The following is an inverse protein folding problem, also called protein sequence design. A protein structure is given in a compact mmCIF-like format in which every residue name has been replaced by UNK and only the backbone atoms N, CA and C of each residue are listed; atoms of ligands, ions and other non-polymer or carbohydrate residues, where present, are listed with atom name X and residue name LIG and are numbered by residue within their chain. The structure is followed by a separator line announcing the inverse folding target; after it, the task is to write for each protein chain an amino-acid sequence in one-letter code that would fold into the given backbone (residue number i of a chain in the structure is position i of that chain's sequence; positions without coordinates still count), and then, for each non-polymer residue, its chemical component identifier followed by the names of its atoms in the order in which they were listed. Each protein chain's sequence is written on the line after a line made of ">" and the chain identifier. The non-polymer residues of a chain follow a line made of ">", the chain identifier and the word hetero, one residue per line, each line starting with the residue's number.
data_IF_743003183023
#
_entry.id   IF_743003183023
#
_cell.length_a   1.000
_cell.length_b   1.000
_cell.length_c   1.000
_cell.angle_alpha   90.00
_cell.angle_beta   90.00
_cell.angle_gamma   90.00
#
_symmetry.space_group_name_H-M   'P 1'
#
loop_
_entity.id
_entity.type
_entity.pdbx_description
1 polymer ?
#
# COMPACT_ATOMS: atom_id res chain seq x y z
N UNK A 1 24.56 10.51 13.28
CA UNK A 1 23.10 11.11 12.82
C UNK A 1 22.75 9.57 12.26
N UNK A 2 21.87 8.55 12.72
CA UNK A 2 21.95 7.53 12.49
C UNK A 2 20.44 7.65 11.25
N UNK A 3 21.14 7.07 9.77
CA UNK A 3 20.38 7.38 8.92
C UNK A 3 19.02 6.74 9.02
N UNK A 4 17.88 7.69 8.42
CA UNK A 4 16.18 7.25 8.77
C UNK A 4 16.07 6.04 7.37
N UNK A 5 16.37 4.96 7.99
CA UNK A 5 16.34 3.28 6.99
C UNK A 5 15.15 3.66 6.27
N UNK A 6 13.88 4.49 6.57
CA UNK A 6 12.88 4.41 5.45
C UNK A 6 13.26 5.56 4.35
N UNK A 7 14.15 6.27 4.83
CA UNK A 7 13.73 7.68 3.39
C UNK A 7 15.10 6.60 3.14
N UNK A 8 16.18 5.74 3.21
CA UNK A 8 17.39 5.28 2.22
C UNK A 8 16.54 4.18 1.30
N UNK A 9 15.76 3.20 2.36
CA UNK A 9 14.77 2.16 1.52
C UNK A 9 14.07 3.21 0.53
N UNK A 10 12.95 4.07 0.79
CA UNK A 10 12.30 4.72 -0.48
C UNK A 10 13.22 5.51 -1.35
N UNK A 11 14.23 6.21 -1.02
CA UNK A 11 14.82 6.60 -1.89
C UNK A 11 15.57 5.96 -3.12
N UNK A 12 16.19 4.79 -2.39
CA UNK A 12 16.31 3.31 -3.26
C UNK A 12 15.43 2.41 -3.79
N UNK A 13 14.21 2.71 -3.64
CA UNK A 13 13.28 1.98 -4.44
C UNK A 13 13.18 2.54 -5.58
N UNK A 14 13.08 4.14 -5.59
CA UNK A 14 12.70 5.14 -6.35
C UNK A 14 13.90 5.21 -7.41
N UNK A 15 14.92 5.15 -7.15
CA UNK A 15 16.14 4.74 -7.99
C UNK A 15 16.04 3.54 -8.99
N UNK A 16 15.72 2.42 -8.10
CA UNK A 16 15.57 1.56 -9.40
C UNK A 16 14.26 1.03 -10.04
N UNK A 17 13.25 2.02 -10.00
CA UNK A 17 12.28 2.18 -10.40
C UNK A 17 12.09 3.37 -11.81
N UNK A 18 12.59 4.21 -11.71
CA UNK A 18 13.70 4.95 -12.96
C UNK A 18 14.58 4.62 -13.63
N UNK A 19 15.09 3.73 -13.37
CA UNK A 19 16.44 2.80 -14.16
C UNK A 19 15.27 1.47 -14.38
N UNK A 20 13.72 1.24 -14.29
CA UNK A 20 13.36 0.12 -15.06
C UNK A 20 13.45 -1.41 -14.69
N UNK A 21 14.24 -1.32 -12.80
CA UNK A 21 14.34 -2.39 -11.94
C UNK A 21 13.02 -2.99 -11.10
N UNK A 22 12.42 -2.76 -11.69
CA UNK A 22 10.81 -2.97 -10.69
C UNK A 22 11.39 -4.04 -9.74
N UNK A 23 11.80 -4.98 -9.99
CA UNK A 23 12.03 -6.22 -9.25
C UNK A 23 12.66 -5.63 -7.77
N UNK A 24 13.56 -4.88 -7.90
CA UNK A 24 14.66 -4.48 -6.98
C UNK A 24 13.83 -2.67 -6.23
N UNK A 25 12.81 -2.26 -7.17
CA UNK A 25 12.26 -1.47 -6.65
C UNK A 25 11.24 -1.94 -5.54
N UNK A 26 10.68 -2.89 -5.83
CA UNK A 26 9.43 -3.52 -5.15
C UNK A 26 10.35 -4.56 -4.19
N UNK A 27 11.25 -4.73 -3.92
CA UNK A 27 12.01 -4.96 -2.71
C UNK A 27 12.52 -4.13 -1.71
N UNK A 28 12.87 -3.00 -2.16
CA UNK A 28 13.36 -2.05 -1.40
C UNK A 28 11.64 -1.09 -0.97
N UNK A 29 10.86 -0.93 -1.54
CA UNK A 29 9.50 -0.19 -1.25
C UNK A 29 8.88 -1.03 0.00
N UNK A 30 9.21 -2.91 -0.12
CA UNK A 30 8.34 -3.66 1.32
C UNK A 30 9.24 -3.74 2.12
N UNK A 31 10.69 -3.14 1.87
CA UNK A 31 11.96 -3.12 3.59
C UNK A 31 10.59 -1.42 4.01
N UNK A 32 10.54 0.11 3.22
CA UNK A 32 9.84 0.74 3.60
C UNK A 32 8.51 0.14 4.29
N UNK A 33 7.73 -0.24 3.82
CA UNK A 33 6.40 -0.63 3.73
C UNK A 33 6.66 -0.75 5.46
N UNK A 34 7.33 -2.04 5.93
CA UNK A 34 7.64 -2.90 7.07
C UNK A 34 7.83 -1.52 8.56
N UNK A 35 9.12 -0.71 7.71
CA UNK A 35 8.97 0.27 9.13
C UNK A 35 8.00 0.95 9.02
N UNK A 36 7.31 1.51 8.24
CA UNK A 36 6.03 2.27 8.00
C UNK A 36 4.74 1.50 8.39
N UNK A 37 4.42 0.60 8.81
CA UNK A 37 3.21 -0.28 8.66
C UNK A 37 1.82 0.57 9.70
N UNK A 38 2.28 1.31 10.54
CA UNK A 38 1.27 1.52 11.19
C UNK A 38 1.33 3.25 10.80
N UNK A 39 1.82 3.77 10.24
CA UNK A 39 1.66 5.05 9.26
C UNK A 39 0.84 4.52 8.01
N UNK A 40 -0.85 4.70 8.41
CA UNK A 40 -1.47 4.46 7.60
C UNK A 40 -1.53 5.25 5.80
N UNK A 41 -1.14 6.08 6.27
CA UNK A 41 -1.28 7.38 4.65
C UNK A 41 0.02 7.27 3.95
N UNK A 42 1.01 6.47 5.03
CA UNK A 42 2.51 6.69 4.08
C UNK A 42 2.18 5.08 3.39
N UNK A 43 1.88 3.96 4.41
CA UNK A 43 1.62 2.90 3.79
C UNK A 43 1.16 2.60 2.93
N UNK A 44 0.07 3.44 2.72
CA UNK A 44 -1.21 3.25 1.27
C UNK A 44 -0.08 3.79 0.11
N UNK A 45 0.49 5.07 0.61
CA UNK A 45 1.19 5.41 -0.92
C UNK A 45 2.18 4.30 -1.09
N UNK A 46 2.92 3.73 -0.19
CA UNK A 46 3.55 2.44 -0.52
C UNK A 46 3.27 1.58 -1.50
N UNK A 47 1.81 1.04 -0.34
CA UNK A 47 1.30 0.26 -1.96
C UNK A 47 1.01 0.40 -2.89
N UNK A 48 0.92 1.82 -3.15
CA UNK A 48 0.52 2.47 -4.52
C UNK A 48 2.06 2.33 -5.36
N UNK A 49 2.83 2.56 -4.83
CA UNK A 49 4.72 2.70 -5.60
C UNK A 49 4.50 0.99 -5.84
N UNK A 50 3.95 -0.26 -5.09
CA UNK A 50 4.74 -1.75 -5.41
C UNK A 50 3.75 -1.72 -6.52
N UNK A 51 2.11 -1.39 -6.20
CA UNK A 51 1.57 -1.64 -7.46
C UNK A 51 1.66 -1.53 -9.04
N UNK A 52 2.12 -0.07 -8.95
CA UNK A 52 2.72 0.64 -10.04
C UNK A 52 4.33 0.07 -10.95
N UNK A 53 4.92 -0.32 -9.68
CA UNK A 53 5.84 -1.32 -9.98
C UNK A 53 6.10 -3.04 -11.10
N UNK A 54 4.45 -3.50 -10.18
CA UNK A 54 4.23 -4.46 -10.92
C UNK A 54 3.37 -5.05 -12.13
N UNK A 55 2.52 -3.69 -11.78
CA UNK A 55 1.42 -2.87 -13.52
C UNK A 55 3.14 -2.98 -14.40
N UNK A 56 3.62 -2.15 -14.23
CA UNK A 56 4.83 -1.68 -15.34
C UNK A 56 5.73 -3.33 -15.39
N UNK A 57 5.58 -3.81 -14.76
CA UNK A 57 6.55 -5.47 -15.20
C UNK A 57 5.67 -6.36 -15.35
N UNK A 58 4.20 -5.90 -15.97
CA UNK A 58 3.37 -6.65 -16.42
C UNK A 58 2.43 -8.18 -15.85
N UNK A 59 2.54 -7.54 -14.29
CA UNK A 59 1.93 -8.45 -13.19
C UNK A 59 0.81 -7.79 -12.84
N UNK A 60 0.01 -7.37 -13.32
CA UNK A 60 -1.47 -6.83 -13.43
C UNK A 60 -1.85 -7.60 -11.71
N UNK A 61 -2.17 -8.92 -11.60
CA UNK A 61 -2.49 -9.82 -10.68
C UNK A 61 -2.03 -9.64 -8.91
N UNK A 62 -0.54 -9.07 -9.67
CA UNK A 62 0.25 -8.49 -8.32
C UNK A 62 0.25 -6.98 -7.53
N UNK A 63 -0.13 -5.97 -8.90
CA UNK A 63 -0.69 -4.92 -8.84
C UNK A 63 -2.18 -4.82 -7.80
N UNK A 64 -3.04 -5.00 -8.33
CA UNK A 64 -4.49 -5.88 -7.88
C UNK A 64 -4.10 -6.00 -6.28
N UNK A 65 -3.69 -6.50 -6.03
CA UNK A 65 -3.14 -7.67 -4.92
C UNK A 65 -2.77 -6.57 -3.93
N UNK A 66 -1.66 -5.60 -4.65
CA UNK A 66 -1.39 -4.30 -3.68
C UNK A 66 -2.28 -3.08 -3.63
N UNK A 67 -3.09 -2.72 -4.51
CA UNK A 67 -4.26 -2.12 -4.49
C UNK A 67 -5.47 -2.63 -2.96
N UNK A 68 -5.92 -3.95 -3.14
CA UNK A 68 -6.56 -4.49 -2.33
C UNK A 68 -5.72 -4.31 -0.94
N UNK A 69 -4.29 -4.15 -0.71
CA UNK A 69 -3.60 -4.16 0.53
C UNK A 69 -3.84 -2.92 0.80
N UNK A 70 -3.77 -1.98 0.47
CA UNK A 70 -3.38 -0.57 0.69
C UNK A 70 -5.55 -0.30 1.39
N UNK A 71 -6.31 -1.35 1.02
CA UNK A 71 -7.40 -0.86 1.01
C UNK A 71 -7.88 -1.85 2.48
N UNK A 72 -7.48 -2.89 2.57
CA UNK A 72 -7.92 -4.07 3.80
C UNK A 72 -6.64 -3.32 4.57
N UNK A 73 -5.58 -3.48 4.42
CA UNK A 73 -4.68 -3.09 5.72
C UNK A 73 -4.64 -1.67 5.96
N UNK A 74 -4.73 -0.72 5.38
CA UNK A 74 -4.41 0.43 5.35
C UNK A 74 -5.62 1.81 5.83
N UNK A 75 -7.06 1.22 5.24
CA UNK A 75 -7.81 1.64 4.87
C UNK A 75 -8.35 2.89 3.91
N UNK A 76 -7.48 2.85 2.85
CA UNK A 76 -7.76 3.26 1.60
C UNK A 76 -9.09 3.56 1.58
N UNK A 77 -9.51 4.74 0.87
CA UNK A 77 -10.82 5.36 0.27
C UNK A 77 -11.07 5.15 -1.16
N UNK A 78 -11.92 4.88 -2.06
CA UNK A 78 -12.52 4.99 -3.33
C UNK A 78 -11.55 6.63 -3.60
N UNK A 79 -11.33 7.68 -3.13
CA UNK A 79 -11.34 8.44 -2.64
C UNK A 79 -9.91 8.60 -2.99
N UNK A 80 -9.08 8.23 -1.97
CA UNK A 80 -7.82 8.27 -2.22
C UNK A 80 -7.20 7.49 -3.12
N UNK A 81 -7.42 6.25 -3.79
CA UNK A 81 -7.30 5.73 -5.02
C UNK A 81 -7.33 6.41 -6.25
N UNK A 82 -8.54 7.10 -6.16
CA UNK A 82 -9.05 8.28 -7.39
C UNK A 82 -7.95 9.41 -7.49
N UNK A 83 -7.61 10.01 -6.60
CA UNK A 83 -6.59 11.33 -6.33
C UNK A 83 -5.52 10.73 -6.36
N UNK A 84 -4.78 9.58 -6.15
CA UNK A 84 -3.12 9.20 -6.26
C UNK A 84 -2.63 9.35 -7.54
N UNK A 85 -1.62 10.16 -8.05
CA UNK A 85 -0.92 10.23 -8.85
C UNK A 85 0.01 9.56 -9.38
N UNK A 86 0.45 8.09 -8.74
CA UNK A 86 1.28 6.77 -8.55
C UNK A 86 0.30 5.82 -10.02
N UNK A 87 -1.22 5.49 -9.62
CA UNK A 87 -1.29 4.29 -10.28
C UNK A 87 -1.57 5.00 -11.46
N UNK A 88 -1.07 4.39 -12.91
CA UNK A 88 -1.76 4.84 -14.52
C UNK A 88 -2.73 4.91 -14.39
N UNK A 89 -3.39 5.71 -15.50
CA UNK A 89 -4.95 5.90 -16.04
C UNK A 89 -5.36 4.40 -16.82
N UNK A 90 -4.65 3.74 -17.34
CA UNK A 90 -4.81 1.93 -17.84
C UNK A 90 -5.19 1.38 -16.79
N UNK A 91 -4.25 1.34 -15.67
CA UNK A 91 -4.87 0.62 -15.21
C UNK A 91 -5.32 0.74 -14.03
N UNK A 92 -6.07 1.95 -13.38
CA UNK A 92 -7.11 2.86 -12.56
C UNK A 92 -8.53 2.05 -13.59
N UNK A 93 -8.36 1.88 -14.69
CA UNK A 93 -9.89 1.09 -15.16
C UNK A 93 -9.84 -0.15 -15.06
N UNK A 94 -8.95 -1.47 -14.78
CA UNK A 94 -8.90 -2.67 -13.81
C UNK A 94 -9.03 -2.51 -12.31
N UNK A 95 -8.44 -1.03 -11.74
CA UNK A 95 -8.34 -0.64 -10.21
C UNK A 95 -10.28 -0.83 -9.87
N UNK A 96 -11.15 -0.10 -11.18
CA UNK A 96 -12.10 0.35 -10.35
C UNK A 96 -12.87 -0.95 -10.86
N UNK A 97 -12.84 -1.51 -11.90
CA UNK A 97 -13.69 -2.29 -11.60
C UNK A 97 -13.59 -3.46 -10.97
N UNK A 98 -12.78 -3.74 -10.02
CA UNK A 98 -12.42 -4.64 -8.80
C UNK A 98 -12.88 -4.16 -7.60
N UNK A 99 -13.02 -2.30 -8.01
CA UNK A 99 -13.18 -2.25 -6.72
C UNK A 99 -15.17 -1.93 -6.83
N UNK A 100 -15.39 -2.17 -7.58
CA UNK A 100 -16.79 -1.91 -7.66
C UNK A 100 -17.60 -3.34 -7.12
N UNK A 101 -16.71 -4.38 -7.34
CA UNK A 101 -17.62 -5.45 -6.34
C UNK A 101 -16.86 -5.53 -5.46
N UNK A 102 -15.39 -5.48 -4.91
CA UNK A 102 -14.70 -5.92 -3.27
C UNK A 102 -14.25 -4.77 -2.36
N UNK A 103 -15.14 -3.39 -3.10
CA UNK A 103 -14.45 -2.35 -2.10
C UNK A 103 -15.51 -2.92 -0.61
N UNK A 104 -16.44 -2.87 -0.57
CA UNK A 104 -17.05 -2.81 0.86
C UNK A 104 -16.59 -3.77 1.84
N UNK A 105 -16.35 -5.27 1.22
CA UNK A 105 -15.61 -6.17 1.56
C UNK A 105 -14.52 -5.87 2.27
N UNK A 106 -13.78 -5.49 1.74
CA UNK A 106 -12.27 -5.47 1.97
C UNK A 106 -12.46 -3.88 2.95
N UNK A 107 -12.78 -3.12 2.79
CA UNK A 107 -12.95 -1.84 4.28
C UNK A 107 -13.40 -2.27 5.16
N UNK A 108 -14.46 -3.09 4.80
CA UNK A 108 -15.55 -3.22 6.71
C UNK A 108 -13.90 -4.49 6.85
N UNK A 109 -12.96 -5.26 6.15
CA UNK A 109 -12.53 -6.21 6.81
C UNK A 109 -11.32 -5.29 7.32
N UNK A 110 -10.78 -3.94 6.93
CA UNK A 110 -10.47 -2.96 7.62
C UNK A 110 -10.75 -2.41 9.00
N UNK A 111 -12.26 -2.15 8.85
CA UNK A 111 -12.77 -1.46 10.27
C UNK A 111 -12.95 -2.63 11.30
N UNK A 112 -13.17 -3.83 11.10
CA UNK A 112 -12.87 -4.52 12.12
C UNK A 112 -11.44 -5.11 13.02
N UNK A 113 -10.67 -5.07 12.22
CA UNK A 113 -9.48 -5.51 12.38
C UNK A 113 -8.83 -4.05 13.24
N UNK A 114 -9.21 -3.15 12.97
CA UNK A 114 -8.85 -1.84 13.69
C UNK A 114 -9.78 -1.82 15.01
N UNK A 115 -10.94 -2.16 15.06
CA UNK A 115 -11.72 -1.81 16.22
C UNK A 115 -11.79 -2.92 17.23
N UNK A 116 -10.91 -4.42 17.18
CA UNK A 116 -10.53 -5.53 17.57
C UNK A 116 -9.03 -4.79 18.07
N UNK A 117 -8.00 -4.10 17.79
CA UNK A 117 -6.94 -3.64 18.10
C UNK A 117 -7.06 -2.56 19.27
N UNK A 118 -7.95 -1.84 18.68
CA UNK A 118 -8.68 -0.70 19.77
C UNK A 118 -9.07 -0.67 21.09
N UNK A 119 -9.53 -2.56 21.09
CA UNK A 119 -10.40 -3.07 22.44
C UNK A 119 -9.26 -3.53 22.95
N UNK A 120 -7.95 -4.36 22.30
CA UNK A 120 -7.00 -5.23 23.44
C UNK A 120 -6.40 -3.92 24.00
N UNK A 121 -5.94 -3.03 22.96
CA UNK A 121 -4.80 -1.58 23.22
C UNK A 121 -5.54 -0.87 24.47
N UNK A 122 -6.67 -1.09 24.93
CA UNK A 122 -7.48 -0.18 26.10
C UNK A 122 -7.39 -1.49 27.47
N UNK A 123 -7.83 -2.71 26.95
CA UNK A 123 -7.52 -3.80 27.61
C UNK A 123 -6.22 -3.99 28.39
N UNK A 124 -5.10 -3.61 27.48
CA UNK A 124 -3.99 -3.51 27.93
C UNK A 124 -3.10 -2.71 28.91
N UNK A 125 -3.75 -1.24 28.97
CA UNK A 125 -3.82 -0.53 29.85
C UNK A 125 -4.46 -0.14 31.08
N UNK A 126 -5.38 -1.49 31.52
CA UNK A 126 -6.57 -1.57 32.38
C UNK A 126 -5.52 -2.75 33.18
N UNK A 127 -4.36 -3.32 33.33
CA UNK A 127 -3.85 -4.24 33.63
C UNK A 127 -2.66 -3.90 34.51
#
# INVERSE_FOLDING_TARGET
>A
MLANEYIINIETARKFKQEADYKMAVKYYLKALKEKENEKETAQAICYEISDCFFESGDERSALKFVKAAVKNYGATIENLTANAVLKKDFMVSVKAVMVLEYHELHRAYLLKNRQFDQRAYAELMR
#
